data_IF_266659944528
#
_entry.id   IF_266659944528
#
_cell.length_a   1.000
_cell.length_b   1.000
_cell.length_c   1.000
_cell.angle_alpha   90.00
_cell.angle_beta   90.00
_cell.angle_gamma   90.00
#
_symmetry.space_group_name_H-M   'P 1'
#
loop_
_entity.id
_entity.type
_entity.pdbx_description
1 polymer ?
#
# COMPACT_ATOMS: atom_id res chain seq x y z
N UNK A 1 22.16 14.65 -0.65
CA UNK A 1 21.68 14.91 1.30
C UNK A 1 20.99 16.11 1.20
N UNK A 2 21.39 17.26 0.89
CA UNK A 2 20.21 18.50 0.89
C UNK A 2 19.19 18.21 0.02
N UNK A 3 19.38 17.86 -1.27
CA UNK A 3 18.13 17.61 -2.17
C UNK A 3 16.74 16.85 -1.68
N UNK A 4 17.52 15.88 -0.94
CA UNK A 4 16.40 14.73 -0.31
C UNK A 4 15.55 15.00 0.85
N UNK A 5 16.53 15.90 1.43
CA UNK A 5 15.71 16.69 2.92
C UNK A 5 15.08 18.02 2.48
N UNK A 6 15.22 18.64 1.25
CA UNK A 6 14.30 19.42 0.43
C UNK A 6 13.00 19.03 0.63
N UNK A 7 13.20 17.52 -0.46
CA UNK A 7 11.92 16.61 -0.93
C UNK A 7 11.30 16.12 -0.04
N UNK A 8 11.69 15.55 1.25
CA UNK A 8 10.76 14.73 2.24
C UNK A 8 11.00 15.74 3.27
N UNK A 9 11.45 16.92 3.21
CA UNK A 9 11.06 18.26 4.53
C UNK A 9 9.50 18.56 4.33
N UNK A 10 9.45 18.81 2.66
CA UNK A 10 7.78 19.33 3.15
C UNK A 10 6.67 18.28 3.52
N UNK A 11 6.76 17.00 2.82
CA UNK A 11 5.83 15.78 3.80
C UNK A 11 6.07 15.64 5.22
N UNK A 12 7.18 15.85 5.67
CA UNK A 12 7.63 15.68 7.09
C UNK A 12 6.91 16.68 7.94
N UNK A 13 6.66 17.78 7.26
CA UNK A 13 5.84 19.19 7.86
C UNK A 13 4.99 19.06 7.59
N UNK A 14 4.19 18.55 6.68
CA UNK A 14 2.62 18.31 6.84
C UNK A 14 2.60 17.22 7.87
N UNK A 15 3.12 15.79 7.93
CA UNK A 15 2.48 14.95 9.11
C UNK A 15 2.76 15.25 9.83
N UNK A 16 4.14 16.43 10.37
CA UNK A 16 3.87 17.12 12.29
C UNK A 16 3.26 18.08 12.16
N UNK A 17 2.45 18.39 11.19
CA UNK A 17 1.58 19.10 11.51
C UNK A 17 0.39 18.79 11.78
N UNK A 18 0.37 17.71 11.09
CA UNK A 18 -1.27 16.90 11.46
C UNK A 18 -1.52 16.09 13.18
N UNK A 19 -0.01 16.10 13.33
CA UNK A 19 0.26 15.38 14.81
C UNK A 19 0.04 16.44 15.27
N UNK A 20 0.79 17.96 15.14
CA UNK A 20 0.14 18.96 16.48
C UNK A 20 -0.78 18.80 16.88
N UNK A 21 -1.37 19.35 15.49
CA UNK A 21 -3.12 20.18 15.43
C UNK A 21 -3.97 19.23 16.29
N UNK A 22 -3.72 17.80 16.16
CA UNK A 22 -4.11 16.76 16.86
C UNK A 22 -3.74 16.96 18.61
N UNK A 23 -2.43 16.76 18.67
CA UNK A 23 -2.21 17.25 20.07
C UNK A 23 -2.51 18.30 20.90
N UNK A 24 -2.31 19.54 20.02
CA UNK A 24 -3.10 20.68 20.28
C UNK A 24 -4.69 20.41 20.45
N UNK A 25 -5.82 19.52 20.08
CA UNK A 25 -6.39 19.71 20.71
C UNK A 25 -7.78 20.54 18.88
N UNK A 26 -6.84 20.76 18.60
CA UNK A 26 -7.49 21.80 17.21
C UNK A 26 -8.24 20.81 16.47
N UNK A 27 -7.93 19.52 16.49
CA UNK A 27 -8.79 18.04 15.65
C UNK A 27 -8.38 16.92 16.98
N UNK A 28 -10.03 16.20 16.73
CA UNK A 28 -10.08 14.89 17.19
C UNK A 28 -9.60 14.10 16.30
N UNK A 29 -9.11 12.32 17.24
CA UNK A 29 -8.26 11.12 16.28
C UNK A 29 -9.77 10.67 15.28
N UNK A 30 -10.72 11.22 15.77
CA UNK A 30 -11.72 10.66 15.40
C UNK A 30 -11.94 11.94 13.47
N UNK A 31 -11.58 12.54 13.91
CA UNK A 31 -11.82 13.85 12.65
C UNK A 31 -10.51 13.29 11.69
N UNK A 32 -9.76 12.41 12.27
CA UNK A 32 -8.14 12.37 11.36
C UNK A 32 -8.70 10.93 10.22
N UNK A 33 -9.97 10.12 10.94
CA UNK A 33 -10.62 9.40 10.32
C UNK A 33 -11.61 9.87 9.51
N UNK A 34 -11.75 10.92 9.33
CA UNK A 34 -13.05 11.26 8.66
C UNK A 34 -12.09 12.17 7.09
N UNK A 35 -11.19 12.49 7.39
CA UNK A 35 -9.81 12.79 6.30
C UNK A 35 -9.47 11.46 5.75
N UNK A 36 -9.27 10.44 6.58
CA UNK A 36 -8.65 9.46 6.07
C UNK A 36 -9.67 8.62 4.64
N UNK A 37 -11.60 8.69 5.35
CA UNK A 37 -12.56 8.31 4.46
C UNK A 37 -13.04 9.24 3.29
N UNK A 38 -12.45 10.63 3.31
CA UNK A 38 -12.39 11.16 2.59
C UNK A 38 -11.61 10.97 1.08
N UNK A 39 -10.16 10.92 2.01
CA UNK A 39 -8.99 10.40 1.06
C UNK A 39 -9.74 9.25 -0.21
N UNK A 40 -9.64 8.05 1.01
CA UNK A 40 -9.74 6.76 0.52
C UNK A 40 -11.10 6.65 -0.85
N UNK A 41 -12.11 7.59 -0.52
CA UNK A 41 -13.70 7.44 -1.05
C UNK A 41 -13.72 8.52 -2.42
N UNK A 42 -13.03 9.39 -2.12
CA UNK A 42 -12.77 10.44 -3.16
C UNK A 42 -11.21 11.34 -3.95
N UNK A 43 -10.50 11.96 -3.09
CA UNK A 43 -9.23 11.92 -3.95
C UNK A 43 -8.42 11.11 -4.34
N UNK A 44 -8.34 10.03 -3.71
CA UNK A 44 -7.56 8.65 -4.47
C UNK A 44 -8.00 8.07 -5.76
N UNK A 45 -9.46 7.62 -5.54
CA UNK A 45 -10.39 7.62 -6.63
C UNK A 45 -10.12 8.20 -8.05
N UNK A 46 -10.26 9.53 -7.76
CA UNK A 46 -10.49 10.79 -8.62
C UNK A 46 -9.35 10.86 -9.71
N UNK A 47 -7.63 10.79 -8.82
CA UNK A 47 -6.56 11.15 -9.06
C UNK A 47 -6.54 9.65 -9.71
N UNK A 48 -6.81 8.32 -9.56
CA UNK A 48 -6.44 7.10 -10.28
C UNK A 48 -7.15 7.19 -11.23
N UNK A 49 -8.30 7.61 -11.44
CA UNK A 49 -9.41 8.06 -12.63
C UNK A 49 -8.29 9.00 -13.51
N UNK A 50 -8.06 10.19 -13.00
CA UNK A 50 -7.20 10.90 -13.96
C UNK A 50 -5.68 10.54 -14.29
N UNK A 51 -5.45 9.66 -13.59
CA UNK A 51 -3.84 9.46 -14.28
C UNK A 51 -4.11 7.79 -15.59
N UNK A 52 -4.88 7.57 -15.56
CA UNK A 52 -5.60 6.24 -16.13
C UNK A 52 -6.01 7.03 -17.38
N UNK A 53 -7.27 7.70 -17.08
CA UNK A 53 -8.07 8.22 -18.58
C UNK A 53 -7.26 8.77 -19.60
N UNK A 54 -5.82 9.43 -19.31
CA UNK A 54 -5.25 10.64 -19.82
C UNK A 54 -3.69 9.72 -20.35
N UNK A 55 -3.49 8.46 -20.16
CA UNK A 55 -2.66 7.60 -20.41
C UNK A 55 -3.52 6.41 -21.75
N UNK A 56 -2.67 6.29 -22.88
CA UNK A 56 -3.01 4.97 -23.78
C UNK A 56 -2.62 3.70 -22.80
N UNK A 57 -3.61 2.65 -23.35
CA UNK A 57 -3.17 1.68 -21.86
C UNK A 57 -1.96 0.45 -22.39
N UNK A 58 -1.00 0.68 -23.47
CA UNK A 58 0.03 -0.01 -23.53
C UNK A 58 0.85 0.93 -22.95
N UNK A 59 0.61 2.07 -22.47
CA UNK A 59 1.47 3.06 -21.29
C UNK A 59 1.36 2.87 -20.12
N UNK A 60 -0.04 2.00 -19.50
CA UNK A 60 -0.65 1.83 -18.32
C UNK A 60 0.01 0.34 -17.96
N UNK A 61 -0.10 -0.68 -18.54
CA UNK A 61 0.55 -1.85 -18.50
C UNK A 61 1.42 -1.99 -18.36
N UNK A 62 2.47 -2.31 -17.85
CA UNK A 62 3.67 -3.03 -17.48
C UNK A 62 3.98 -3.87 -16.86
N UNK A 63 3.36 -4.70 -17.76
CA UNK A 63 3.93 -6.76 -17.01
C UNK A 63 5.28 -6.74 -16.43
N UNK A 64 5.90 -6.47 -16.57
CA UNK A 64 7.58 -6.31 -15.89
C UNK A 64 7.12 -5.53 -14.46
N UNK A 65 6.56 -4.51 -14.53
CA UNK A 65 6.18 -3.64 -12.84
C UNK A 65 5.12 -4.98 -12.00
N UNK A 66 3.80 -5.09 -13.01
CA UNK A 66 2.58 -6.04 -11.98
C UNK A 66 3.77 -7.57 -12.01
N UNK A 67 4.42 -8.03 -12.29
CA UNK A 67 5.30 -9.25 -12.52
C UNK A 67 6.21 -9.29 -10.98
N UNK A 68 7.02 -8.09 -10.90
CA UNK A 68 7.51 -8.03 -10.08
C UNK A 68 7.05 -7.40 -8.85
N UNK A 69 6.07 -6.87 -8.37
CA UNK A 69 4.83 -6.61 -7.59
C UNK A 69 4.42 -7.92 -7.05
N UNK A 70 3.83 -8.08 -8.21
CA UNK A 70 3.13 -9.94 -7.56
C UNK A 70 3.83 -10.53 -7.27
N UNK A 71 4.83 -11.00 -7.48
CA UNK A 71 6.08 -12.39 -7.57
C UNK A 71 6.84 -11.97 -5.90
N UNK A 72 7.29 -10.48 -6.05
CA UNK A 72 8.18 -10.12 -4.69
C UNK A 72 7.14 -10.17 -3.56
N UNK A 73 6.08 -9.72 -3.77
CA UNK A 73 4.94 -9.91 -2.24
C UNK A 73 4.17 -11.49 -2.66
N UNK A 74 3.79 -12.29 -3.50
CA UNK A 74 3.89 -13.64 -3.32
C UNK A 74 5.10 -14.01 -2.48
N UNK A 75 6.60 -13.98 -2.91
CA UNK A 75 7.67 -14.53 -2.12
C UNK A 75 7.23 -14.18 -0.42
N UNK A 76 7.37 -12.78 -0.35
CA UNK A 76 7.55 -12.25 1.26
C UNK A 76 6.11 -12.90 2.00
N UNK A 77 5.06 -13.13 1.18
CA UNK A 77 4.07 -14.09 1.68
C UNK A 77 4.17 -14.94 1.86
N UNK A 78 5.16 -15.98 1.43
CA UNK A 78 4.94 -17.06 1.36
C UNK A 78 5.88 -17.57 2.53
N UNK A 79 7.07 -17.02 2.33
CA UNK A 79 8.22 -16.67 3.40
C UNK A 79 7.54 -16.40 4.62
N UNK A 80 7.15 -15.50 4.74
CA UNK A 80 6.75 -15.00 6.36
C UNK A 80 5.64 -15.89 6.90
N UNK A 81 4.95 -16.24 5.75
CA UNK A 81 3.85 -17.67 6.53
C UNK A 81 5.09 -18.67 6.72
N UNK A 82 5.80 -19.46 5.89
CA UNK A 82 6.45 -20.43 6.27
C UNK A 82 7.65 -20.66 7.28
N UNK A 83 7.86 -18.71 7.85
CA UNK A 83 8.71 -18.93 9.09
C UNK A 83 8.28 -18.89 9.76
N UNK A 84 6.71 -18.06 10.04
CA UNK A 84 5.35 -18.53 11.29
C UNK A 84 5.57 -20.21 11.55
N UNK A 85 5.13 -20.59 10.20
CA UNK A 85 4.78 -21.74 10.53
C UNK A 85 5.58 -22.90 11.78
N UNK A 86 7.09 -22.71 10.52
CA UNK A 86 8.02 -23.71 11.09
C UNK A 86 9.35 -23.26 12.03
N UNK A 87 9.49 -21.86 12.32
CA UNK A 87 10.50 -20.99 12.94
C UNK A 87 9.58 -20.75 13.95
N UNK A 88 8.92 -19.89 14.10
CA UNK A 88 7.73 -19.39 15.10
C UNK A 88 6.57 -20.36 15.52
N UNK A 89 6.74 -21.80 15.29
CA UNK A 89 5.44 -22.53 16.07
C UNK A 89 3.94 -22.46 16.07
N UNK A 90 3.43 -20.90 14.82
CA UNK A 90 2.67 -20.39 15.30
C UNK A 90 1.47 -20.98 14.02
N UNK A 91 0.25 -20.81 14.64
CA UNK A 91 -1.30 -21.44 13.92
C UNK A 91 -1.22 -21.08 13.21
N UNK A 92 -2.05 -21.62 12.10
CA UNK A 92 -2.49 -21.29 10.58
C UNK A 92 -2.36 -19.83 10.40
N UNK A 93 -3.07 -19.51 11.65
CA UNK A 93 -4.35 -17.98 12.22
C UNK A 93 -3.58 -16.81 11.74
N UNK A 94 -2.44 -16.96 12.97
CA UNK A 94 -1.11 -16.62 13.27
C UNK A 94 -0.04 -16.14 12.16
N UNK A 95 -0.08 -17.23 11.34
CA UNK A 95 0.93 -17.27 10.36
C UNK A 95 -0.11 -16.42 8.89
N UNK A 96 -0.63 -16.43 8.82
CA UNK A 96 -1.55 -15.71 7.68
C UNK A 96 -1.60 -14.60 8.09
N UNK A 97 -1.67 -13.79 8.95
CA UNK A 97 -2.11 -12.65 9.88
C UNK A 97 -0.27 -12.12 9.87
N UNK A 98 0.91 -13.03 9.84
CA UNK A 98 2.31 -12.46 9.55
C UNK A 98 2.47 -12.31 8.39
N UNK A 99 1.98 -13.29 7.63
CA UNK A 99 2.04 -12.84 6.13
C UNK A 99 1.50 -11.89 5.52
N UNK A 100 0.04 -11.24 5.89
CA UNK A 100 -0.95 -10.26 5.98
C UNK A 100 0.17 -8.86 6.41
N UNK A 101 0.41 -8.71 7.26
CA UNK A 101 1.45 -7.53 7.83
C UNK A 101 2.84 -7.40 7.06
N UNK A 102 3.16 -8.07 6.08
CA UNK A 102 4.94 -8.73 5.86
C UNK A 102 4.34 -8.47 4.21
N UNK A 103 2.96 -8.47 3.13
CA UNK A 103 3.07 -8.78 1.81
C UNK A 103 1.89 -6.91 1.93
N UNK A 104 1.04 -6.86 2.86
CA UNK A 104 0.15 -5.79 2.34
C UNK A 104 0.55 -4.74 2.84
N UNK A 105 1.10 -3.65 1.58
CA UNK A 105 1.62 -2.43 1.78
C UNK A 105 0.71 -1.69 2.04
N UNK A 106 0.48 -0.19 2.35
CA UNK A 106 -0.21 1.22 2.64
C UNK A 106 -0.25 1.70 1.60
N UNK A 107 -0.17 1.20 0.68
CA UNK A 107 -0.26 1.62 -1.30
C UNK A 107 -0.88 3.14 -1.40
N UNK A 108 -2.43 2.65 -1.02
CA UNK A 108 -2.77 4.01 -1.24
C UNK A 108 -3.11 5.30 -0.32
N UNK A 109 -2.79 4.85 1.07
CA UNK A 109 -3.11 5.91 2.22
C UNK A 109 -1.95 6.69 2.42
N UNK A 110 -0.46 6.00 2.16
CA UNK A 110 0.66 6.15 2.31
C UNK A 110 1.52 6.25 1.79
N UNK A 111 1.95 5.15 0.69
CA UNK A 111 2.23 4.66 -0.55
C UNK A 111 2.39 6.02 -1.75
N UNK A 112 1.02 6.52 -1.86
CA UNK A 112 0.40 7.24 -3.06
C UNK A 112 0.86 8.75 -2.79
N UNK A 113 0.90 9.47 -1.83
CA UNK A 113 1.52 10.76 -1.26
C UNK A 113 3.05 11.02 -1.16
N UNK A 114 3.61 9.82 -1.05
CA UNK A 114 5.13 9.92 -1.17
C UNK A 114 5.47 10.11 -2.47
N UNK A 115 4.71 8.94 -3.55
CA UNK A 115 5.08 8.45 -4.74
C UNK A 115 4.41 9.78 -5.40
N UNK A 116 3.73 10.80 -5.19
CA UNK A 116 3.47 11.73 -5.57
C UNK A 116 4.03 12.98 -5.35
N UNK A 117 4.81 13.32 -4.83
CA UNK A 117 6.08 13.89 -4.64
C UNK A 117 6.98 13.13 -4.95
N UNK A 118 7.88 12.20 -5.16
CA UNK A 118 8.82 11.84 -6.01
C UNK A 118 9.22 11.46 -7.46
N UNK A 119 8.12 10.83 -7.68
CA UNK A 119 7.83 10.20 -8.49
C UNK A 119 6.56 10.42 -9.51
N UNK A 120 6.18 11.98 -9.31
CA UNK A 120 4.45 12.36 -9.98
C UNK A 120 4.21 11.82 -11.23
N UNK A 121 4.97 11.60 -12.24
CA UNK A 121 4.57 11.47 -13.53
C UNK A 121 4.18 10.15 -13.47
N UNK A 122 4.79 8.88 -12.73
CA UNK A 122 4.07 7.65 -12.58
C UNK A 122 3.29 7.20 -11.57
N UNK A 123 3.17 8.04 -10.61
CA UNK A 123 2.25 7.60 -8.94
C UNK A 123 1.01 7.14 -9.06
N UNK A 124 0.03 7.82 -10.38
CA UNK A 124 -0.96 7.16 -10.24
C UNK A 124 -1.04 6.09 -11.05
N UNK A 125 -0.27 6.11 -12.35
CA UNK A 125 -0.34 4.29 -12.74
C UNK A 125 0.11 3.76 -12.04
N UNK A 126 1.56 3.39 -11.08
CA UNK A 126 1.80 2.68 -9.97
C UNK A 126 1.34 2.07 -9.00
N UNK A 127 0.49 3.46 -8.73
CA UNK A 127 -1.13 3.06 -7.39
C UNK A 127 -2.35 2.22 -8.30
N UNK A 128 -2.65 2.51 -9.94
CA UNK A 128 -3.46 1.67 -10.32
C UNK A 128 -3.30 0.41 -10.50
N UNK A 129 -1.80 0.17 -10.84
CA UNK A 129 -1.18 -1.17 -10.89
C UNK A 129 -1.11 -2.24 -9.25
N UNK A 130 -0.93 -1.28 -8.31
CA UNK A 130 -0.52 -1.92 -7.12
C UNK A 130 -2.03 -2.83 -6.81
N UNK A 131 -3.00 -1.47 -6.79
CA UNK A 131 -4.42 -2.03 -6.65
C UNK A 131 -5.20 -3.50 -7.57
N UNK A 132 -4.62 -3.03 -8.47
CA UNK A 132 -4.56 -3.89 -9.36
C UNK A 132 -4.12 -5.66 -8.29
N UNK A 133 -2.80 -6.10 -8.99
CA UNK A 133 -2.07 -6.72 -7.60
C UNK A 133 -2.95 -7.07 -6.37
N UNK A 134 -2.95 -6.09 -5.72
CA UNK A 134 -3.46 -6.11 -4.16
C UNK A 134 -4.86 -6.74 -4.21
N UNK A 135 -5.59 -5.93 -4.76
CA UNK A 135 -7.42 -6.26 -4.83
C UNK A 135 -8.07 -7.49 -5.74
N UNK A 136 -6.83 -8.17 -6.61
CA UNK A 136 -7.38 -9.06 -7.76
C UNK A 136 -6.66 -10.53 -6.89
N UNK A 137 -5.78 -10.11 -6.52
CA UNK A 137 -4.96 -11.26 -6.04
C UNK A 137 -4.68 -11.61 -4.62
N UNK A 138 -3.56 -10.29 -4.00
CA UNK A 138 -3.29 -10.42 -2.95
C UNK A 138 -3.96 -10.91 -1.42
N UNK A 139 -5.17 -9.60 -1.62
CA UNK A 139 -6.43 -10.16 -0.54
C UNK A 139 -7.09 -10.98 -0.47
N UNK A 140 -7.50 -11.42 -1.78
CA UNK A 140 -8.54 -12.69 -1.69
C UNK A 140 -8.03 -13.94 -1.36
N UNK A 141 -6.59 -14.15 -1.84
CA UNK A 141 -5.44 -15.07 -1.46
C UNK A 141 -5.81 -15.09 -0.04
N UNK A 142 -5.16 -13.76 0.86
CA UNK A 142 -4.84 -13.76 1.93
C UNK A 142 -6.36 -13.91 2.92
N UNK A 143 -7.28 -13.50 2.45
CA UNK A 143 -8.78 -13.91 3.11
C UNK A 143 -9.21 -15.22 3.09
N UNK A 144 -8.68 -16.06 1.91
CA UNK A 144 -8.77 -17.44 2.02
C UNK A 144 -8.32 -18.19 2.69
N UNK A 145 -6.61 -18.13 2.83
CA UNK A 145 -5.89 -18.28 3.91
C UNK A 145 -6.27 -17.95 5.23
N UNK A 146 -7.30 -17.25 5.40
CA UNK A 146 -7.33 -16.49 6.52
C UNK A 146 -8.90 -17.49 7.36
N UNK A 147 -9.81 -17.80 6.38
CA UNK A 147 -10.96 -18.53 6.35
C UNK A 147 -10.50 -20.26 7.09
N UNK A 148 -9.97 -20.63 5.67
CA UNK A 148 -9.06 -21.74 5.92
C UNK A 148 -8.37 -22.17 6.92
N UNK A 149 -8.00 -20.94 7.53
CA UNK A 149 -7.31 -21.50 8.99
C UNK A 149 -8.28 -21.26 10.32
N UNK A 150 -9.56 -21.10 9.50
CA UNK A 150 -10.41 -20.91 11.18
C UNK A 150 -11.12 -22.35 11.07
N UNK A 151 -11.33 -22.77 9.85
CA UNK A 151 -12.31 -23.98 9.31
C UNK A 151 -11.86 -25.09 8.94
N UNK A 152 -11.48 -25.91 10.15
CA UNK A 152 -10.78 -27.17 9.83
C UNK A 152 -10.91 -28.27 8.65
N UNK A 153 -10.90 -28.11 7.54
CA UNK A 153 -10.91 -28.43 6.14
C UNK A 153 -12.39 -28.76 5.64
N UNK A 154 -13.16 -27.13 5.71
CA UNK A 154 -14.61 -27.79 4.60
C UNK A 154 -14.37 -26.87 3.63
N UNK A 155 -14.36 -27.56 2.22
CA UNK A 155 -13.64 -27.59 0.89
C UNK A 155 -14.83 -27.06 0.30
N UNK A 156 -16.05 -26.13 0.93
CA UNK A 156 -16.77 -25.46 -0.15
C UNK A 156 -16.82 -23.86 -0.05
N UNK A 157 -15.48 -23.69 1.23
CA UNK A 157 -15.49 -22.17 1.39
C UNK A 157 -14.39 -21.28 0.41
N UNK A 158 -13.90 -21.48 -0.68
CA UNK A 158 -12.93 -21.02 -1.47
C UNK A 158 -14.28 -20.24 -2.60
N UNK A 159 -15.08 -20.87 -3.27
CA UNK A 159 -16.05 -20.49 -3.99
C UNK A 159 -16.71 -18.96 -3.28
N UNK A 160 -17.22 -19.14 -1.86
CA UNK A 160 -17.67 -18.24 -1.47
C UNK A 160 -17.28 -17.08 -1.07
N UNK A 161 -15.69 -17.19 -1.11
CA UNK A 161 -14.64 -16.15 -0.25
C UNK A 161 -14.02 -15.46 -1.71
N UNK A 162 -14.10 -15.99 -2.71
CA UNK A 162 -13.90 -15.49 -3.99
C UNK A 162 -14.87 -14.71 -4.36
N UNK A 163 -16.47 -15.20 -4.20
CA UNK A 163 -17.66 -14.61 -4.38
C UNK A 163 -17.74 -13.32 -3.74
N UNK A 164 -17.32 -13.28 -2.59
CA UNK A 164 -17.18 -12.01 -1.46
C UNK A 164 -16.29 -11.04 -1.91
N UNK A 165 -15.32 -11.53 -2.14
CA UNK A 165 -13.74 -11.04 -2.91
C UNK A 165 -14.18 -10.11 -3.96
N UNK A 166 -14.93 -10.87 -4.72
CA UNK A 166 -15.59 -9.63 -6.45
C UNK A 166 -16.62 -9.14 -5.96
N UNK A 167 -17.76 -9.78 -4.59
CA UNK A 167 -18.48 -8.54 -4.31
C UNK A 167 -17.82 -7.18 -3.58
N UNK A 168 -16.87 -7.24 -2.71
CA UNK A 168 -16.04 -6.26 -2.43
C UNK A 168 -15.30 -5.23 -3.39
N UNK A 169 -14.87 -6.45 -4.17
CA UNK A 169 -14.14 -5.50 -5.43
C UNK A 169 -14.69 -4.90 -6.48
N UNK A 170 -16.11 -5.28 -6.77
CA UNK A 170 -16.66 -4.25 -7.00
C UNK A 170 -17.11 -2.68 -6.68
N UNK A 171 -17.50 -3.06 -5.17
CA UNK A 171 -17.96 -1.80 -4.32
C UNK A 171 -16.24 -0.46 -4.01
N UNK A 172 -15.34 -1.90 -4.16
CA UNK A 172 -14.01 -0.68 -3.87
C UNK A 172 -14.05 0.80 -4.71
N UNK A 173 -13.84 1.92 -4.48
CA UNK A 173 -13.82 2.82 -4.92
C UNK A 173 -12.62 3.29 -5.89
N UNK A 174 -11.64 2.80 -5.25
CA UNK A 174 -10.37 2.50 -6.01
C UNK A 174 -10.26 2.04 -7.10
N UNK A 175 -10.69 0.14 -6.84
CA UNK A 175 -10.99 -0.09 -8.40
C UNK A 175 -11.89 0.56 -9.22
N UNK A 176 -13.11 0.30 -8.87
CA UNK A 176 -14.03 1.25 -9.68
C UNK A 176 -12.95 2.09 -10.64
N UNK A 177 -12.45 3.24 -10.10
CA UNK A 177 -11.54 4.42 -10.43
C UNK A 177 -10.61 3.69 -11.55
N UNK A 178 -9.93 2.53 -11.23
CA UNK A 178 -9.13 2.02 -11.96
C UNK A 178 -9.72 1.41 -13.07
N UNK A 179 -11.36 0.65 -13.02
CA UNK A 179 -11.85 0.27 -14.21
C UNK A 179 -12.27 1.12 -15.30
N UNK A 180 -12.75 2.53 -14.55
CA UNK A 180 -13.21 3.48 -15.14
C UNK A 180 -12.29 4.47 -15.71
N UNK A 181 -11.03 4.26 -14.98
CA UNK A 181 -9.92 5.05 -15.77
C UNK A 181 -9.79 4.28 -17.35
N UNK A 182 -9.23 2.88 -17.28
CA UNK A 182 -9.04 2.23 -18.51
C UNK A 182 -10.26 2.12 -19.30
N UNK A 183 -11.28 1.67 -18.76
CA UNK A 183 -12.36 2.13 -19.95
C UNK A 183 -12.64 3.53 -21.01
N UNK A 184 -12.32 4.52 -20.38
CA UNK A 184 -11.99 5.62 -21.56
C UNK A 184 -10.99 5.68 -21.86
N UNK A 185 -9.68 5.65 -21.03
CA UNK A 185 -8.37 5.04 -21.85
C UNK A 185 -8.36 3.82 -23.09
N UNK A 186 -9.18 2.91 -23.27
CA UNK A 186 -9.63 2.39 -24.11
C UNK A 186 -10.21 2.53 -25.42
N UNK A 187 -11.44 3.60 -24.88
CA UNK A 187 -12.44 4.13 -25.69
C UNK A 187 -11.86 5.27 -26.16
N UNK A 188 -10.51 6.36 -26.18
CA UNK A 188 -9.76 6.92 -26.52
C UNK A 188 -10.94 8.43 -26.48
N UNK A 189 -11.79 8.40 -25.69
CA UNK A 189 -12.81 9.29 -25.17
C UNK A 189 -12.42 10.41 -24.81
N UNK A 190 -12.27 11.80 -25.22
CA UNK A 190 -11.81 12.50 -24.72
C UNK A 190 -12.15 13.48 -24.08
N UNK A 191 -12.37 13.66 -22.41
CA UNK A 191 -13.44 13.90 -21.59
C UNK A 191 -13.56 15.57 -21.81
N UNK A 192 -14.86 15.81 -21.13
CA UNK A 192 -14.90 17.78 -21.14
C UNK A 192 -14.55 18.24 -19.93
N UNK A 193 -13.46 19.42 -20.68
CA UNK A 193 -12.77 19.89 -19.73
C UNK A 193 -13.75 20.35 -18.44
N UNK A 194 -14.42 20.48 -17.42
CA UNK A 194 -15.07 20.73 -16.52
C UNK A 194 -14.60 19.44 -15.62
N UNK A 195 -15.32 18.30 -16.26
CA UNK A 195 -15.22 17.34 -15.43
C UNK A 195 -13.67 16.38 -15.25
N UNK A 196 -12.72 17.00 -16.26
CA UNK A 196 -11.05 16.78 -16.36
C UNK A 196 -10.50 17.87 -14.71
N UNK A 197 -10.95 18.97 -15.17
CA UNK A 197 -11.15 20.17 -13.93
C UNK A 197 -11.59 19.28 -12.38
N UNK A 198 -12.71 19.20 -12.71
CA UNK A 198 -13.72 18.51 -11.22
C UNK A 198 -12.43 17.22 -10.79
N UNK A 199 -12.41 16.43 -11.62
CA UNK A 199 -11.86 15.51 -11.03
C UNK A 199 -9.82 16.09 -10.58
N UNK A 200 -9.64 17.02 -11.33
CA UNK A 200 -8.08 17.61 -10.66
C UNK A 200 -8.26 17.87 -9.51
N UNK A 201 -9.05 18.69 -9.07
CA UNK A 201 -9.26 19.22 -7.53
C UNK A 201 -9.29 18.03 -6.67
N UNK A 202 -10.13 17.28 -6.90
CA UNK A 202 -10.10 16.49 -5.62
C UNK A 202 -8.69 15.41 -5.84
N UNK A 203 -8.23 14.90 -6.34
CA UNK A 203 -6.88 14.15 -7.38
C UNK A 203 -5.76 15.08 -6.23
N UNK A 204 -5.66 16.58 -6.44
CA UNK A 204 -4.19 17.54 -5.95
C UNK A 204 -4.62 17.56 -4.40
N UNK A 205 -5.85 17.67 -3.60
CA UNK A 205 -6.13 17.35 -2.10
C UNK A 205 -6.00 15.96 -1.89
N UNK A 206 -5.32 14.64 -2.50
CA UNK A 206 -5.26 13.14 -2.00
C UNK A 206 -3.96 13.52 -1.49
N UNK A 207 -3.00 13.81 -1.71
CA UNK A 207 -1.87 14.09 -1.22
C UNK A 207 -1.50 14.79 0.38
N UNK A 208 -1.96 15.88 0.19
CA UNK A 208 -1.26 16.36 1.23
C UNK A 208 -2.51 16.93 2.26
N UNK A 209 -4.07 15.85 2.35
CA UNK A 209 -5.08 15.88 3.26
C UNK A 209 -4.54 14.28 3.63
N UNK A 210 -4.05 13.08 3.28
CA UNK A 210 -3.90 11.91 3.63
C UNK A 210 -2.15 12.46 4.79
N UNK A 211 -1.73 12.66 4.00
CA UNK A 211 -0.55 12.96 4.74
C UNK A 211 -0.95 13.97 6.42
N UNK A 212 -1.70 14.81 6.35
CA UNK A 212 -2.08 15.56 7.30
C UNK A 212 -2.66 14.68 8.34
N UNK A 213 -3.75 13.78 7.40
CA UNK A 213 -4.10 12.54 8.30
C UNK A 213 -3.64 11.60 9.02
N UNK A 214 -2.17 11.18 8.27
CA UNK A 214 -1.47 10.48 8.73
C UNK A 214 -1.42 10.62 10.05
N UNK A 215 -0.35 11.78 10.09
CA UNK A 215 0.38 12.86 10.97
C UNK A 215 -0.74 12.81 12.65
N UNK A 216 -2.25 13.00 12.30
CA UNK A 216 -3.05 13.05 13.34
C UNK A 216 -3.32 11.53 13.90
N UNK A 217 -3.33 10.52 12.88
CA UNK A 217 -3.69 9.24 13.37
C UNK A 217 -2.56 8.70 14.02
N UNK A 218 -1.18 9.03 14.05
CA UNK A 218 -0.13 8.84 15.13
C UNK A 218 -0.66 9.12 16.53
N UNK A 219 -1.53 10.30 16.86
CA UNK A 219 -1.57 10.88 17.88
C UNK A 219 -2.19 9.71 18.92
N UNK A 220 -1.67 9.35 20.13
CA UNK A 220 -2.61 8.70 20.77
C UNK A 220 -2.32 7.20 20.29
N UNK A 221 -1.93 6.66 19.95
CA UNK A 221 -1.14 5.62 19.70
C UNK A 221 -0.06 5.05 20.38
N UNK A 222 0.19 3.73 21.62
CA UNK A 222 0.54 3.64 22.50
C UNK A 222 1.48 2.64 22.29
N UNK A 223 2.50 2.88 22.89
CA UNK A 223 3.84 1.17 22.69
C UNK A 223 2.75 0.36 23.68
N UNK A 224 2.75 -0.90 23.15
CA UNK A 224 2.03 -1.90 24.15
C UNK A 224 3.27 -2.75 24.31
N UNK A 225 3.16 -3.48 25.57
CA UNK A 225 4.44 -4.41 26.24
C UNK A 225 4.56 -5.37 25.32
N UNK A 226 5.88 -5.87 24.75
CA UNK A 226 6.10 -7.17 24.12
C UNK A 226 6.40 -6.33 22.72
N UNK A 227 6.53 -4.78 22.51
CA UNK A 227 7.20 -4.42 21.20
C UNK A 227 8.63 -5.52 20.57
N UNK A 228 9.29 -5.70 21.40
CA UNK A 228 10.07 -6.51 20.63
C UNK A 228 9.82 -7.61 19.76
N UNK A 229 8.69 -8.42 19.75
CA UNK A 229 7.99 -9.46 19.27
C UNK A 229 7.64 -9.18 17.89
N UNK A 230 7.42 -7.66 17.59
CA UNK A 230 7.01 -7.52 16.16
C UNK A 230 8.00 -7.06 15.35
N UNK A 231 9.20 -6.37 16.21
CA UNK A 231 10.23 -5.99 15.20
C UNK A 231 10.70 -7.29 13.80
N UNK A 232 10.86 -8.14 13.73
CA UNK A 232 11.23 -9.02 12.65
C UNK A 232 9.72 -9.04 11.34
N UNK A 233 9.21 -9.11 12.06
CA UNK A 233 7.64 -8.39 10.95
C UNK A 233 7.86 -6.92 10.23
N UNK A 234 8.27 -6.07 11.18
CA UNK A 234 8.57 -4.55 10.49
C UNK A 234 10.00 -4.89 9.39
N UNK A 235 11.03 -5.81 10.09
CA UNK A 235 11.99 -5.62 9.31
C UNK A 235 11.62 -6.12 8.15
N UNK A 236 10.42 -7.13 8.37
CA UNK A 236 10.80 -8.06 6.94
C UNK A 236 9.88 -7.38 6.18
N UNK A 237 8.79 -6.59 6.55
CA UNK A 237 7.84 -5.71 5.77
C UNK A 237 9.01 -4.24 5.25
N UNK A 238 9.72 -3.76 5.98
CA UNK A 238 10.39 -2.51 5.14
C UNK A 238 11.57 -2.83 4.52
N UNK A 239 12.54 -3.79 4.50
CA UNK A 239 13.28 -4.14 4.28
C UNK A 239 13.43 -5.59 2.86
N UNK A 240 12.40 -6.14 3.76
CA UNK A 240 12.50 -7.71 3.17
C UNK A 240 11.51 -7.46 1.67
N UNK A 241 10.37 -6.85 1.67
CA UNK A 241 9.50 -6.93 0.60
C UNK A 241 10.05 -6.35 -0.35
N UNK A 242 10.59 -4.43 0.01
CA UNK A 242 11.43 -4.16 -1.19
C UNK A 242 12.26 -4.86 -1.70
N UNK A 243 13.27 -5.47 -0.85
CA UNK A 243 14.53 -6.30 -1.65
C UNK A 243 13.93 -7.45 -2.32
N UNK A 244 12.61 -8.03 -2.12
CA UNK A 244 11.98 -9.31 -2.89
C UNK A 244 11.64 -8.75 -4.43
N UNK A 245 11.37 -7.16 -4.71
CA UNK A 245 10.35 -6.95 -5.56
C UNK A 245 11.92 -6.35 -6.24
N UNK A 246 12.70 -5.94 -5.28
CA UNK A 246 14.06 -5.48 -6.48
C UNK A 246 14.96 -6.58 -6.90
N UNK A 247 14.93 -7.71 -6.05
CA UNK A 247 15.49 -8.99 -6.60
C UNK A 247 14.40 -9.64 -7.45
N UNK A 248 13.28 -9.81 -7.67
CA UNK A 248 12.23 -10.16 -8.88
C UNK A 248 12.62 -9.29 -9.98
N UNK A 249 12.97 -7.72 -9.85
CA UNK A 249 12.63 -6.75 -11.06
C UNK A 249 14.53 -6.98 -11.35
N UNK A 250 15.24 -6.89 -10.88
CA UNK A 250 16.95 -6.73 -11.58
C UNK A 250 17.75 -8.04 -11.70
N UNK A 251 16.90 -9.66 -11.66
CA UNK A 251 17.17 -11.22 -11.49
C UNK A 251 16.29 -11.62 -12.20
N UNK A 252 15.15 -11.78 -12.00
CA UNK A 252 14.08 -12.88 -12.19
C UNK A 252 13.84 -11.83 -14.07
N UNK A 253 13.13 -11.08 -14.06
CA UNK A 253 12.84 -10.41 -15.22
C UNK A 253 13.53 -10.74 -16.11
N UNK A 254 14.89 -9.98 -15.73
CA UNK A 254 15.65 -10.72 -17.03
C UNK A 254 16.18 -11.82 -17.74
N UNK A 255 16.11 -13.09 -16.35
CA UNK A 255 16.02 -14.36 -16.67
C UNK A 255 15.64 -15.01 -17.64
N UNK A 256 14.07 -14.30 -17.57
CA UNK A 256 12.83 -14.53 -18.36
C UNK A 256 12.57 -14.39 -19.71
N UNK A 257 13.74 -13.19 -19.87
CA UNK A 257 13.62 -11.85 -21.17
C UNK A 257 12.80 -11.07 -21.09
N UNK A 258 12.00 -10.77 -20.71
CA UNK A 258 11.54 -9.68 -20.10
C UNK A 258 12.06 -8.07 -19.49
N UNK A 259 11.80 -7.38 -20.92
CA UNK A 259 11.97 -6.34 -21.47
C UNK A 259 12.36 -5.47 -19.53
N UNK A 260 13.64 -4.77 -19.29
CA UNK A 260 13.83 -3.61 -18.50
C UNK A 260 13.02 -2.98 -18.10
N UNK A 261 12.38 -2.50 -16.91
CA UNK A 261 11.29 -1.53 -16.40
C UNK A 261 12.19 -0.27 -16.47
N UNK A 262 11.12 0.95 -16.63
CA UNK A 262 11.89 2.27 -16.58
C UNK A 262 12.31 2.49 -15.34
N UNK A 263 13.15 3.57 -15.18
CA UNK A 263 14.23 3.82 -13.75
C UNK A 263 13.10 4.49 -12.82
N UNK A 264 12.35 4.92 -13.33
CA UNK A 264 11.11 5.69 -12.41
C UNK A 264 9.64 4.98 -12.31
N UNK A 265 9.84 4.16 -12.89
CA UNK A 265 8.75 2.90 -12.84
C UNK A 265 9.13 1.57 -11.35
N UNK A 266 10.31 1.62 -12.03
CA UNK A 266 11.29 0.70 -11.08
C UNK A 266 10.99 1.18 -9.30
N UNK A 267 11.69 2.48 -9.31
CA UNK A 267 11.24 3.67 -8.11
C UNK A 267 10.20 3.29 -7.83
N UNK A 268 8.91 3.72 -8.22
CA UNK A 268 7.93 3.23 -7.79
C UNK A 268 7.23 2.18 -7.00
N UNK A 269 7.69 1.10 -7.62
CA UNK A 269 7.87 -0.60 -7.44
C UNK A 269 8.28 -0.61 -6.26
N UNK A 270 10.00 -0.21 -5.87
CA UNK A 270 10.45 -0.61 -4.60
C UNK A 270 9.97 0.34 -3.55
N UNK A 271 9.69 2.00 -3.81
CA UNK A 271 8.72 2.97 -2.82
C UNK A 271 7.51 2.22 -2.55
N UNK A 272 6.56 1.56 -3.13
CA UNK A 272 5.63 1.27 -3.09
C UNK A 272 5.52 -0.17 -2.17
N UNK A 273 6.64 -0.68 -2.28
CA UNK A 273 6.92 -2.05 -2.06
C UNK A 273 7.66 -2.06 -0.18
N UNK A 274 8.34 -0.72 -0.08
CA UNK A 274 8.76 0.08 1.10
C UNK A 274 8.08 1.00 1.75
N UNK A 275 6.64 0.49 1.26
CA UNK A 275 5.49 1.20 2.13
C UNK A 275 5.35 0.48 3.48
N UNK A 276 4.79 1.20 4.90
CA UNK A 276 4.54 0.87 6.56
C UNK A 276 3.29 -0.30 5.88
N UNK A 277 2.87 -1.23 6.97
CA UNK A 277 1.54 -2.10 7.02
C UNK A 277 0.47 -1.67 6.10
N UNK A 278 -0.58 -2.00 6.04
CA UNK A 278 -1.74 -1.78 5.88
C UNK A 278 -2.71 -1.21 7.41
N UNK A 279 -3.11 -0.07 7.20
CA UNK A 279 -3.63 0.51 8.75
C UNK A 279 -4.82 -0.19 8.85
N UNK A 280 -5.47 -1.08 7.98
CA UNK A 280 -6.50 -1.60 8.76
C UNK A 280 -6.14 -3.17 9.52
N UNK A 281 -5.21 -3.38 9.43
CA UNK A 281 -4.46 -4.42 10.32
C UNK A 281 -4.49 -4.95 11.45
N UNK A 282 -4.83 -3.85 12.42
CA UNK A 282 -5.12 -4.15 13.60
C UNK A 282 -6.44 -4.58 14.12
N UNK A 283 -7.09 -3.82 12.91
CA UNK A 283 -9.07 -4.25 12.95
C UNK A 283 -9.01 -5.86 12.61
N UNK A 284 -7.91 -6.19 11.07
CA UNK A 284 -8.54 -7.35 11.14
C UNK A 284 -7.56 -8.92 12.00
N UNK A 285 -6.89 -8.35 12.68
CA UNK A 285 -5.89 -8.92 14.02
C UNK A 285 -6.94 -8.88 15.17
N UNK A 286 -7.85 -8.27 15.56
CA UNK A 286 -8.25 -7.85 16.63
C UNK A 286 -9.72 -8.92 16.81
N UNK A 287 -10.07 -9.39 15.66
CA UNK A 287 -10.83 -10.84 15.38
C UNK A 287 -10.10 -12.37 15.96
N UNK A 288 -9.03 -11.69 16.04
CA UNK A 288 -8.15 -13.51 16.48
C UNK A 288 -7.57 -12.97 17.69
N UNK A 289 -7.40 -11.96 18.62
CA UNK A 289 -7.27 -11.41 19.86
C UNK A 289 -5.59 -10.75 20.03
N UNK A 290 -5.33 -10.61 18.51
CA UNK A 290 -4.11 -9.82 18.46
C UNK A 290 -3.91 -8.09 17.94
N UNK A 291 -4.68 -7.61 18.09
CA UNK A 291 -5.13 -6.44 18.20
C UNK A 291 -4.15 -5.54 18.81
N UNK A 292 -3.65 -5.45 19.77
CA UNK A 292 -2.64 -4.70 20.34
C UNK A 292 -0.58 -5.29 19.93
N UNK A 293 -0.80 -6.06 19.83
CA UNK A 293 0.31 -6.99 19.02
C UNK A 293 -0.04 -6.08 17.40
N UNK A 294 -0.48 -6.21 17.36
CA UNK A 294 -0.94 -5.64 15.46
C UNK A 294 -0.94 -4.52 15.51
N UNK A 295 -1.36 -3.25 16.40
CA UNK A 295 -1.31 -2.16 16.71
C UNK A 295 0.11 -1.59 16.70
N UNK A 296 0.85 -1.86 18.02
CA UNK A 296 2.38 -1.66 18.28
C UNK A 296 2.94 -1.75 16.64
N UNK A 297 2.49 -2.77 15.77
CA UNK A 297 3.61 -3.71 14.43
C UNK A 297 3.24 -1.98 13.60
N UNK A 298 2.10 -1.83 13.69
CA UNK A 298 1.84 -0.34 12.84
C UNK A 298 2.28 0.78 13.26
N UNK A 299 2.40 0.99 14.30
CA UNK A 299 3.01 2.31 15.37
C UNK A 299 4.61 2.03 14.67
N UNK A 300 4.74 1.28 14.95
CA UNK A 300 6.47 0.93 14.60
C UNK A 300 7.29 1.15 13.29
N UNK A 301 5.89 0.42 12.52
CA UNK A 301 6.20 0.26 11.36
C UNK A 301 6.55 1.90 10.28
N UNK A 302 5.06 2.36 11.10
CA UNK A 302 5.26 3.59 10.34
C UNK A 302 5.96 4.50 11.25
N UNK A 303 6.33 4.92 11.98
CA UNK A 303 7.46 5.51 12.39
C UNK A 303 8.50 5.59 11.78
N UNK A 304 9.57 3.79 11.94
CA UNK A 304 10.26 3.22 11.13
C UNK A 304 10.64 3.78 9.73
N UNK A 305 9.23 3.47 9.08
CA UNK A 305 9.15 3.57 7.71
C UNK A 305 9.65 4.95 7.48
N UNK A 306 9.38 5.91 8.23
CA UNK A 306 10.02 7.39 7.32
C UNK A 306 12.06 7.26 7.45
N UNK A 307 12.03 6.57 8.28
CA UNK A 307 13.75 6.25 8.21
C UNK A 307 14.41 5.15 6.59
N UNK A 308 13.48 4.20 7.27
CA UNK A 308 13.71 3.25 5.73
C UNK A 308 13.00 3.58 4.04
N UNK A 309 12.03 4.34 4.24
CA UNK A 309 12.11 5.22 2.95
C UNK A 309 13.01 6.41 2.54
N UNK A 310 13.17 6.92 3.33
CA UNK A 310 14.21 8.09 3.05
C UNK A 310 15.92 7.31 2.65
N UNK A 311 16.04 6.10 3.40
CA UNK A 311 17.04 5.53 2.77
C UNK A 311 17.15 4.57 1.48
N UNK A 312 15.79 3.96 0.99
CA UNK A 312 15.30 3.53 -0.41
C UNK A 312 15.54 4.55 -1.03
N UNK A 313 15.10 5.96 -0.76
CA UNK A 313 14.71 6.98 -1.74
C UNK A 313 16.65 7.24 -1.99
N UNK A 314 17.35 7.14 -1.22
CA UNK A 314 18.57 7.81 -1.84
C UNK A 314 19.50 6.85 -2.63
N UNK A 315 18.80 5.60 -2.27
CA UNK A 315 19.52 3.92 -3.13
C UNK A 315 18.91 4.37 -4.25
N UNK A 316 17.73 4.93 -5.20
CA UNK A 316 17.16 4.95 -6.14
C UNK A 316 17.63 6.42 -6.96
N UNK A 317 17.62 7.36 -6.36
CA UNK A 317 18.08 8.62 -6.66
C UNK A 317 19.46 9.19 -5.92
N UNK A 318 21.01 8.63 -6.01
CA UNK A 318 21.65 9.10 -5.84
C UNK A 318 22.28 10.25 -5.79
N UNK A 319 21.80 11.26 -7.28
CA UNK A 319 22.17 12.55 -7.34
C UNK A 319 21.44 12.57 -8.74
#
# INVERSE_FOLDING_TARGET
MIEILAITGPIYLVVLAGYLATRMGLFARTDMQVFGKFVLNLALPALIFNALAQRRIGEILHPAYLLSYLVGSLLMLALAYFMGRRVGGLSRTRSTFMAMGVSCSNSSFIGFPILLLMVAPVAGVALGLNVIVENLVMLPLLLAMAENARDGGGGGAWHQTVRQSAQRLMRNPLVLAVTAGLVISLAEVKLPQPVVRTVNLFAQASGSVSLFAIGGTLFGLSLTSGWQRVIPLVLAKLIGHPLAVLLVATLLLPLLGIAPMEPQLRAAALLMAAMPMLSIYPILAQAYGEADRSAAALLICMVTSFFTLSAWMWMVHPG
#
